data_IF_627944086336
#
_entry.id   IF_627944086336
#
_cell.length_a   1.000
_cell.length_b   1.000
_cell.length_c   1.000
_cell.angle_alpha   90.00
_cell.angle_beta   90.00
_cell.angle_gamma   90.00
#
_symmetry.space_group_name_H-M   'P 1'
#
loop_
_entity.id
_entity.type
_entity.pdbx_description
1 polymer ?
#
# COMPACT_ATOMS: atom_id res chain seq x y z
N UNK A 1 7.09 -0.66 -13.10
CA UNK A 1 8.04 -1.65 -12.11
C UNK A 1 6.73 -2.03 -10.70
N UNK A 2 7.44 -0.71 -9.56
CA UNK A 2 6.88 -1.46 -8.49
C UNK A 2 5.55 -1.68 -8.36
N UNK A 3 4.48 -0.68 -9.19
CA UNK A 3 3.06 -1.43 -8.95
C UNK A 3 2.75 -2.77 -9.69
N UNK A 4 3.57 -3.44 -10.59
CA UNK A 4 3.59 -4.58 -11.08
C UNK A 4 3.92 -5.36 -9.77
N UNK A 5 4.67 -5.30 -8.98
CA UNK A 5 5.21 -6.43 -8.52
C UNK A 5 4.49 -6.16 -6.56
N UNK A 6 3.93 -5.22 -6.51
CA UNK A 6 3.47 -4.83 -5.15
C UNK A 6 2.57 -6.27 -4.49
N UNK A 7 1.95 -6.72 -5.31
CA UNK A 7 1.21 -8.25 -4.74
C UNK A 7 1.94 -9.11 -5.30
N UNK A 8 3.21 -9.42 -5.48
CA UNK A 8 4.07 -10.49 -5.78
C UNK A 8 5.05 -11.02 -5.02
N UNK A 9 6.14 -9.39 -5.19
CA UNK A 9 7.20 -9.28 -4.30
C UNK A 9 7.40 -8.06 -3.91
N UNK A 10 6.08 -8.07 -2.99
CA UNK A 10 6.31 -6.18 -2.30
C UNK A 10 7.85 -5.97 -1.55
N UNK A 11 8.35 -6.76 -1.06
CA UNK A 11 9.72 -6.44 -1.00
C UNK A 11 10.38 -5.27 -1.89
N UNK A 12 10.55 -6.02 -3.04
CA UNK A 12 10.91 -5.31 -4.50
C UNK A 12 10.37 -4.57 -4.51
N UNK A 13 9.04 -4.27 -4.60
CA UNK A 13 8.34 -3.10 -4.89
C UNK A 13 8.41 -1.92 -4.15
N UNK A 14 8.83 -2.06 -2.71
CA UNK A 14 9.64 -0.97 -2.14
C UNK A 14 10.80 -0.75 -2.07
N UNK A 15 11.77 -1.51 -2.43
CA UNK A 15 13.16 -1.24 -3.00
C UNK A 15 13.02 -0.25 -4.35
N UNK A 16 12.21 -0.81 -5.01
CA UNK A 16 12.02 0.55 -6.37
C UNK A 16 10.98 1.58 -6.50
N UNK A 17 10.69 1.53 -5.05
CA UNK A 17 9.85 2.77 -5.16
C UNK A 17 10.94 3.76 -3.95
N UNK A 18 11.34 3.19 -3.11
CA UNK A 18 12.72 4.12 -2.53
C UNK A 18 13.71 4.46 -3.23
N UNK A 19 14.20 3.35 -4.52
CA UNK A 19 15.21 4.15 -5.55
C UNK A 19 14.54 5.44 -5.87
N UNK A 20 12.98 5.63 -6.68
CA UNK A 20 12.63 6.80 -7.15
C UNK A 20 12.29 7.88 -5.89
N UNK A 21 12.29 7.22 -4.64
CA UNK A 21 12.45 8.92 -4.08
C UNK A 21 13.44 9.52 -3.57
N UNK A 22 14.76 9.05 -4.01
CA UNK A 22 16.06 9.69 -3.87
C UNK A 22 15.85 10.73 -4.74
N UNK A 23 15.32 10.69 -5.99
CA UNK A 23 15.06 10.90 -7.33
C UNK A 23 13.86 12.40 -6.93
N UNK A 24 13.02 11.88 -6.66
CA UNK A 24 11.48 12.10 -6.06
C UNK A 24 10.76 12.79 -4.95
N UNK A 25 11.32 12.35 -4.00
CA UNK A 25 11.47 12.55 -2.44
C UNK A 25 10.25 13.96 -1.91
N UNK A 26 10.35 14.86 -2.84
CA UNK A 26 9.32 16.07 -2.62
C UNK A 26 8.05 16.03 -3.11
N UNK A 27 7.44 15.24 -4.17
CA UNK A 27 5.95 15.01 -4.55
C UNK A 27 5.54 14.08 -3.90
N UNK A 28 4.14 14.04 -3.75
CA UNK A 28 2.79 13.89 -2.90
C UNK A 28 3.10 12.18 -3.86
N UNK A 29 2.81 12.05 -5.05
CA UNK A 29 2.52 10.98 -5.61
C UNK A 29 4.00 9.66 -4.92
N UNK A 30 5.51 10.28 -5.26
CA UNK A 30 6.31 9.03 -4.66
C UNK A 30 6.32 8.64 -3.58
N UNK A 31 6.34 9.86 -2.09
CA UNK A 31 5.61 9.42 -0.85
C UNK A 31 4.34 8.33 -0.93
N UNK A 32 3.70 9.17 -1.62
CA UNK A 32 2.63 7.47 -1.62
C UNK A 32 2.92 6.07 -2.08
N UNK A 33 3.92 5.96 -3.02
CA UNK A 33 3.79 4.66 -3.87
C UNK A 33 5.05 4.14 -2.83
N UNK A 34 6.06 5.11 -2.23
CA UNK A 34 6.74 4.57 -1.60
C UNK A 34 6.37 3.92 0.14
N UNK A 35 4.85 4.54 0.40
CA UNK A 35 3.95 3.87 1.77
C UNK A 35 3.37 2.81 1.43
N UNK A 36 2.32 3.26 0.02
CA UNK A 36 1.73 1.89 -0.23
C UNK A 36 2.69 0.62 -0.87
N UNK A 37 3.80 0.91 -0.90
CA UNK A 37 4.93 -0.58 -1.05
C UNK A 37 5.33 -0.80 0.31
N UNK A 38 6.03 0.22 0.76
CA UNK A 38 6.00 -0.29 2.60
C UNK A 38 5.29 -1.16 3.17
N UNK A 39 3.91 -0.78 3.06
CA UNK A 39 2.75 -1.16 4.26
C UNK A 39 2.92 -2.79 3.57
N UNK A 40 2.32 -2.70 1.75
CA UNK A 40 2.48 -4.13 1.62
C UNK A 40 3.67 -5.62 1.84
N UNK A 41 4.71 -4.69 1.78
CA UNK A 41 5.76 -5.33 2.36
C UNK A 41 6.20 -5.61 4.04
N UNK A 42 4.74 -4.96 4.69
CA UNK A 42 5.21 -5.43 6.35
C UNK A 42 6.05 -4.15 6.67
N UNK A 43 6.30 -3.19 6.46
CA UNK A 43 7.47 -1.60 7.29
C UNK A 43 6.14 -0.98 7.71
N UNK A 44 5.06 -1.01 8.06
CA UNK A 44 4.11 -0.47 9.06
C UNK A 44 4.80 1.18 9.44
N UNK A 45 6.02 0.96 10.08
CA UNK A 45 6.81 2.14 10.75
C UNK A 45 6.80 2.98 9.42
N UNK A 46 7.44 2.69 8.43
CA UNK A 46 8.34 3.06 7.27
C UNK A 46 7.11 3.72 6.67
N UNK A 47 6.06 2.72 6.49
CA UNK A 47 4.68 3.27 5.51
C UNK A 47 3.70 4.45 5.98
N UNK A 48 3.90 4.54 7.56
CA UNK A 48 2.82 5.33 8.44
C UNK A 48 3.61 6.54 8.12
N UNK A 49 5.35 6.51 8.40
CA UNK A 49 5.96 7.88 7.94
C UNK A 49 5.85 9.24 6.90
N UNK A 50 5.82 7.84 5.75
CA UNK A 50 5.26 8.35 4.01
C UNK A 50 3.93 8.62 4.55
N UNK A 51 2.84 8.31 4.90
CA UNK A 51 1.62 8.84 4.71
C UNK A 51 1.20 9.87 5.57
N UNK A 52 1.62 9.75 6.78
CA UNK A 52 2.08 11.51 7.20
C UNK A 52 2.58 11.88 6.14
N UNK A 53 3.89 12.19 5.70
CA UNK A 53 4.01 13.12 4.71
C UNK A 53 3.44 13.41 3.77
N UNK A 54 2.92 12.49 3.25
CA UNK A 54 1.46 12.51 1.63
C UNK A 54 0.91 13.52 2.44
N UNK A 55 0.24 13.26 3.48
CA UNK A 55 -1.18 14.01 3.88
C UNK A 55 -0.77 15.55 4.20
N UNK A 56 0.54 15.65 4.78
CA UNK A 56 1.18 16.92 4.77
C UNK A 56 1.36 17.80 3.26
N UNK A 57 1.77 17.24 2.39
CA UNK A 57 1.95 17.54 1.12
C UNK A 57 0.84 17.56 0.09
N UNK A 58 -0.21 16.75 0.80
CA UNK A 58 -1.23 16.84 -0.43
C UNK A 58 -2.41 17.55 0.28
N UNK A 59 -2.89 17.81 1.52
CA UNK A 59 -4.19 18.09 2.05
C UNK A 59 -4.86 16.54 2.23
N UNK A 60 -4.39 15.48 1.97
CA UNK A 60 -5.48 14.35 1.49
C UNK A 60 -5.65 13.21 2.64
N UNK A 61 -6.61 13.11 2.88
CA UNK A 61 -7.02 11.68 4.06
C UNK A 61 -7.20 10.56 3.29
N UNK A 62 -7.20 10.57 1.89
CA UNK A 62 -7.72 9.15 1.50
C UNK A 62 -7.05 8.07 2.39
N UNK A 63 -5.57 7.89 2.44
CA UNK A 63 -4.83 6.90 3.21
C UNK A 63 -5.10 6.66 4.88
N UNK A 64 -6.06 7.43 5.54
CA UNK A 64 -6.46 7.40 6.35
C UNK A 64 -6.40 5.81 7.19
N UNK A 65 -7.72 4.89 6.53
CA UNK A 65 -7.45 3.94 6.37
C UNK A 65 -6.40 2.63 6.82
N UNK A 66 -5.45 3.28 6.06
CA UNK A 66 -4.10 2.73 5.98
C UNK A 66 -3.05 2.79 7.09
N UNK A 67 -3.10 4.11 6.81
CA UNK A 67 -2.74 4.59 8.38
C UNK A 67 -3.08 4.07 9.70
N UNK A 68 -4.43 4.11 9.67
CA UNK A 68 -5.23 3.37 11.45
C UNK A 68 -4.62 1.58 11.28
N UNK A 69 -4.64 0.71 9.94
CA UNK A 69 -4.28 -0.43 9.91
C UNK A 69 -2.80 -0.65 10.13
N UNK A 70 -2.23 0.70 9.78
CA UNK A 70 -0.41 -0.08 10.12
C UNK A 70 -0.60 0.40 11.95
N UNK A 71 -1.06 1.84 12.51
CA UNK A 71 -0.92 1.21 13.94
C UNK A 71 -1.03 0.28 14.52
N UNK A 72 -2.65 -0.44 13.43
CA UNK A 72 -2.78 -1.84 14.38
C UNK A 72 -1.42 -2.97 14.01
N UNK A 73 -0.97 -2.89 13.05
CA UNK A 73 -0.07 -3.61 12.34
C UNK A 73 1.29 -3.73 13.39
N UNK A 74 1.76 -2.58 14.13
CA UNK A 74 2.35 -2.12 14.78
C UNK A 74 2.28 -2.65 16.66
N UNK A 75 1.07 -3.45 16.70
CA UNK A 75 0.66 -3.89 18.23
C UNK A 75 -0.41 -2.30 18.70
N UNK A 76 -0.98 -1.40 17.96
CA UNK A 76 -1.26 -0.30 18.96
C UNK A 76 -2.31 -0.29 18.07
N UNK A 77 -3.75 -1.03 18.50
CA UNK A 77 -4.95 -0.89 18.24
C UNK A 77 -5.85 -0.10 18.96
N UNK A 78 -5.57 0.36 20.29
CA UNK A 78 -5.91 1.36 20.78
C UNK A 78 -6.36 2.82 19.73
N UNK A 79 -4.82 3.63 19.27
CA UNK A 79 -4.48 4.32 18.54
C UNK A 79 -5.54 3.92 16.48
N UNK A 80 -5.35 2.83 16.16
CA UNK A 80 -6.35 2.89 14.79
C UNK A 80 -7.37 3.37 15.16
N UNK A 81 -8.10 2.82 16.46
CA UNK A 81 -9.48 3.38 17.10
C UNK A 81 -9.45 4.91 17.36
N UNK A 82 -8.56 5.26 18.09
CA UNK A 82 -8.56 7.14 17.63
C UNK A 82 -8.25 7.99 16.43
N UNK A 83 -7.93 7.13 15.59
CA UNK A 83 -7.91 7.54 14.51
C UNK A 83 -9.35 7.61 13.89
N UNK A 84 -9.92 6.32 13.83
CA UNK A 84 -11.21 6.31 13.45
C UNK A 84 -12.33 7.71 13.99
N UNK A 85 -12.03 7.92 15.05
CA UNK A 85 -12.80 8.82 15.44
C UNK A 85 -12.76 10.37 15.50
N UNK A 86 -11.37 10.59 14.72
CA UNK A 86 -11.04 11.44 14.09
C UNK A 86 -11.85 12.71 13.12
N UNK A 87 -11.43 14.06 13.49
CA UNK A 87 -12.14 14.76 12.39
C UNK A 87 -12.78 14.26 11.28
N UNK A 88 -11.11 14.31 10.53
CA UNK A 88 -10.57 14.04 8.52
C UNK A 88 -11.62 12.86 8.29
N UNK A 89 -11.46 11.02 9.55
CA UNK A 89 -12.70 10.58 8.95
C UNK A 89 -14.06 10.63 8.61
N UNK A 90 -14.65 12.00 8.45
CA UNK A 90 -16.13 12.05 7.68
C UNK A 90 -15.43 12.76 7.10
N UNK A 91 -14.40 13.16 6.45
CA UNK A 91 -14.10 13.73 4.76
C UNK A 91 -13.97 12.69 4.06
N UNK A 92 -13.91 11.18 4.49
CA UNK A 92 -13.59 10.33 3.33
C UNK A 92 -14.83 9.93 2.82
N UNK A 93 -14.97 9.44 1.49
CA UNK A 93 -15.95 9.00 0.52
C UNK A 93 -16.63 7.27 1.22
N UNK A 94 -17.48 7.02 0.38
CA UNK A 94 -17.87 5.66 1.18
C UNK A 94 -16.95 4.79 0.64
N UNK A 95 -16.17 4.71 -0.48
CA UNK A 95 -15.01 3.23 0.15
C UNK A 95 -13.96 3.85 1.42
N UNK A 96 -13.73 4.56 1.45
CA UNK A 96 -12.83 4.96 2.28
C UNK A 96 -13.15 5.02 4.15
N UNK A 97 -14.52 5.01 4.31
CA UNK A 97 -15.39 5.20 5.50
C UNK A 97 -15.43 3.23 5.30
N UNK A 98 -15.60 2.47 4.51
CA UNK A 98 -15.83 1.09 4.63
C UNK A 98 -14.30 0.39 4.78
N UNK A 99 -13.09 1.21 4.40
CA UNK A 99 -12.01 0.67 4.92
C UNK A 99 -11.75 1.14 6.28
N UNK A 100 -12.05 2.12 6.14
CA UNK A 100 -12.11 2.33 7.57
C UNK A 100 -12.61 1.48 8.90
N UNK A 101 -13.48 1.66 8.52
CA UNK A 101 -14.78 0.70 9.44
C UNK A 101 -14.29 -0.94 9.40
N UNK A 102 -13.55 -1.53 8.57
CA UNK A 102 -13.27 -2.73 8.21
C UNK A 102 -11.66 -2.75 9.64
N UNK A 103 -11.09 -1.73 9.27
CA UNK A 103 -10.04 -1.59 9.59
C UNK A 103 -9.94 -1.19 11.39
N UNK A 104 -11.26 -0.54 11.82
CA UNK A 104 -11.35 0.00 13.26
C UNK A 104 -12.02 -1.58 13.77
N UNK A 105 -13.05 -2.63 13.30
CA UNK A 105 -13.49 -3.91 13.50
C UNK A 105 -12.19 -4.69 13.81
N UNK A 106 -11.34 -4.92 13.12
CA UNK A 106 -10.09 -5.37 13.28
C UNK A 106 -9.36 -5.09 14.83
N UNK A 107 -9.27 -3.85 14.80
CA UNK A 107 -8.39 -3.23 16.04
C UNK A 107 -9.55 -3.76 17.30
N UNK A 108 -11.09 -4.02 17.02
CA UNK A 108 -11.60 -4.49 18.28
C UNK A 108 -11.38 -5.76 18.50
N UNK A 109 -11.02 -6.68 17.68
CA UNK A 109 -10.92 -8.00 17.33
C UNK A 109 -9.74 -8.17 17.97
N UNK A 110 -8.72 -7.34 17.77
CA UNK A 110 -6.83 -7.42 18.67
C UNK A 110 -7.04 -7.31 19.82
N UNK A 111 -8.32 -6.37 20.40
CA UNK A 111 -8.70 -5.92 21.89
C UNK A 111 -9.51 -7.00 22.51
N UNK A 112 -10.02 -8.31 21.08
CA UNK A 112 -10.81 -9.62 22.15
C UNK A 112 -12.34 -8.45 21.95
N UNK A 113 -12.61 -7.52 21.73
CA UNK A 113 -13.76 -7.09 21.80
C UNK A 113 -14.90 -7.21 20.55
N UNK A 114 -15.19 -8.72 20.55
CA UNK A 114 -15.86 -8.88 19.27
C UNK A 114 -17.10 -8.76 19.22
N UNK A 115 -17.91 -7.98 19.60
CA UNK A 115 -19.72 -7.50 19.87
C UNK A 115 -19.27 -6.22 19.24
N UNK A 116 -18.07 -5.22 19.66
CA UNK A 116 -18.05 -4.11 19.37
C UNK A 116 -17.27 -3.86 17.92
N UNK A 117 -16.62 -5.16 17.52
CA UNK A 117 -16.09 -5.18 15.97
C UNK A 117 -17.40 -5.44 15.14
N UNK A 118 -18.37 -6.67 15.25
CA UNK A 118 -19.50 -6.27 14.25
C UNK A 118 -20.51 -5.16 14.91
N UNK A 119 -20.52 -3.76 15.69
CA UNK A 119 -21.01 -2.66 15.86
C UNK A 119 -20.20 -1.76 14.86
N UNK A 120 -18.90 -2.37 14.87
CA UNK A 120 -17.71 -0.93 14.02
C UNK A 120 -18.58 -0.88 12.10
N UNK A 121 -18.94 -2.62 11.86
CA UNK A 121 -19.46 -2.72 10.38
C UNK A 121 -20.75 -2.54 10.06
N UNK A 122 -21.57 -2.04 11.34
CA UNK A 122 -22.97 -1.88 10.70
C UNK A 122 -23.27 -0.28 10.69
N UNK A 123 -21.92 -0.22 9.39
CA UNK A 123 -22.01 1.30 8.81
C UNK A 123 -23.62 1.17 7.76
N UNK A 124 -23.79 2.42 6.98
CA UNK A 124 -24.85 3.54 6.07
C UNK A 124 -24.64 2.36 4.50
N UNK A 125 -23.08 1.78 4.69
CA UNK A 125 -22.56 1.30 3.09
C UNK A 125 -23.09 -0.24 3.09
N UNK A 126 -23.43 -1.07 4.46
CA UNK A 126 -23.86 -2.27 4.82
C UNK A 126 -25.04 -2.90 4.30
N UNK A 127 -25.49 -2.62 3.10
CA UNK A 127 -26.42 -2.61 2.16
C UNK A 127 -26.63 -4.26 1.62
N UNK A 128 -26.87 -4.88 2.13
CA UNK A 128 -27.07 -6.51 1.72
C UNK A 128 -28.00 -6.05 0.10
N UNK A 129 -28.21 -5.65 -0.33
CA UNK A 129 -29.21 -4.95 -1.66
C UNK A 129 -28.32 -4.71 -3.06
N UNK A 130 -27.33 -4.14 -2.23
CA UNK A 130 -26.27 -3.09 -3.56
C UNK A 130 -24.51 -4.14 -3.68
N UNK A 131 -24.26 -3.81 -4.67
CA UNK A 131 -23.31 -4.27 -5.14
C UNK A 131 -22.33 -3.16 -5.19
N UNK A 132 -21.40 -2.68 -4.69
CA UNK A 132 -20.39 -1.54 -4.75
C UNK A 132 -18.81 -2.17 -4.64
N UNK A 133 -18.13 -1.61 -5.21
CA UNK A 133 -16.52 -2.46 -5.49
C UNK A 133 -16.58 -2.68 -3.93
N UNK A 134 -16.69 -1.79 -2.76
CA UNK A 134 -16.06 -2.48 -1.36
C UNK A 134 -17.03 -3.59 -1.41
N UNK A 135 -18.13 -3.96 -1.48
CA UNK A 135 -19.31 -4.53 -0.74
C UNK A 135 -18.79 -5.90 -0.51
N UNK A 136 -18.54 -6.52 -1.68
CA UNK A 136 -17.76 -7.71 -1.07
C UNK A 136 -16.92 -8.09 -0.23
N UNK A 137 -16.03 -7.23 -0.18
CA UNK A 137 -14.74 -7.34 0.89
C UNK A 137 -15.72 -6.65 2.32
N UNK A 138 -16.73 -5.98 2.74
CA UNK A 138 -17.00 -5.64 3.67
C UNK A 138 -18.48 -6.39 3.91
N UNK A 139 -18.72 -7.00 3.55
CA UNK A 139 -19.76 -8.57 3.44
C UNK A 139 -19.09 -9.76 4.26
N UNK A 140 -17.91 -9.70 3.74
CA UNK A 140 -16.82 -10.93 4.74
C UNK A 140 -16.51 -10.60 5.82
N UNK A 141 -16.02 -9.37 5.99
CA UNK A 141 -15.38 -8.98 6.91
C UNK A 141 -17.03 -8.64 7.91
N UNK A 142 -18.43 -8.69 7.60
CA UNK A 142 -19.51 -8.80 8.69
C UNK A 142 -19.16 -10.02 9.13
N UNK A 143 -19.73 -10.90 7.94
CA UNK A 143 -19.40 -12.32 8.28
C UNK A 143 -18.77 -13.01 9.16
N UNK A 144 -17.47 -12.57 9.22
CA UNK A 144 -16.55 -13.09 10.27
C UNK A 144 -16.66 -12.78 11.71
N UNK A 145 -17.22 -11.67 11.50
CA UNK A 145 -17.19 -10.44 12.53
C UNK A 145 -18.23 -11.14 13.52
N UNK A 146 -19.45 -11.55 12.54
CA UNK A 146 -20.46 -12.07 13.40
C UNK A 146 -20.11 -14.18 13.66
N UNK A 147 -19.62 -14.53 12.96
CA UNK A 147 -19.06 -15.70 13.12
C UNK A 147 -18.21 -15.55 14.89
N UNK A 148 -17.15 -14.63 14.52
CA UNK A 148 -16.98 -15.12 16.00
C UNK A 148 -17.57 -14.49 17.40
N UNK A 149 -18.53 -14.23 17.27
CA UNK A 149 -19.86 -13.33 17.97
C UNK A 149 -20.63 -15.30 18.43
N UNK A 150 -20.62 -15.98 17.42
CA UNK A 150 -21.51 -17.40 17.31
C UNK A 150 -23.00 -16.87 16.43
N UNK A 151 -22.93 -15.87 16.11
CA UNK A 151 -24.26 -15.75 14.51
C UNK A 151 -23.93 -16.51 13.40
N UNK A 152 -23.57 -17.28 13.51
CA UNK A 152 -23.37 -18.31 12.52
C UNK A 152 -24.54 -18.48 11.18
N UNK A 153 -26.04 -18.44 11.54
CA UNK A 153 -26.91 -18.22 10.26
C UNK A 153 -26.69 -17.10 9.99
N UNK A 154 -26.66 -15.84 10.41
CA UNK A 154 -26.49 -14.61 9.81
C UNK A 154 -25.17 -14.63 9.24
N UNK A 155 -23.83 -14.68 9.75
CA UNK A 155 -22.67 -14.96 9.29
C UNK A 155 -22.86 -15.97 7.49
N UNK A 156 -23.70 -16.90 7.60
CA UNK A 156 -23.60 -17.68 6.51
C UNK A 156 -24.45 -16.68 5.80
N UNK A 157 -25.29 -16.38 5.62
CA UNK A 157 -26.19 -15.59 4.68
C UNK A 157 -25.42 -14.33 4.62
N UNK A 158 -24.06 -13.89 5.22
CA UNK A 158 -23.56 -11.90 4.76
C UNK A 158 -22.32 -13.25 3.70
N UNK A 159 -21.51 -13.97 4.28
CA UNK A 159 -20.85 -15.52 3.34
C UNK A 159 -21.61 -15.73 1.62
N UNK A 160 -22.96 -15.97 1.87
CA UNK A 160 -23.10 -16.26 0.46
C UNK A 160 -23.36 -15.15 -0.24
N UNK A 161 -23.57 -13.78 0.36
CA UNK A 161 -24.06 -12.24 -0.33
C UNK A 161 -22.98 -11.78 -0.58
N UNK A 162 -21.40 -11.82 -0.09
CA UNK A 162 -20.37 -11.69 -0.72
C UNK A 162 -20.00 -12.25 -2.19
N UNK A 163 -20.30 -13.78 -2.29
CA UNK A 163 -19.89 -14.43 -3.62
C UNK A 163 -21.28 -13.61 -4.80
N UNK A 164 -22.11 -13.44 -4.24
CA UNK A 164 -23.60 -12.86 -4.75
C UNK A 164 -22.73 -11.55 -5.46
N UNK A 165 -22.35 -10.74 -4.69
CA UNK A 165 -21.71 -9.92 -4.99
C UNK A 165 -20.53 -9.18 -6.11
N UNK A 166 -19.62 -10.18 -5.96
CA UNK A 166 -18.65 -10.65 -6.50
C UNK A 166 -18.73 -11.20 -8.00
N UNK A 167 -19.69 -11.54 -8.28
CA UNK A 167 -19.96 -12.74 -9.36
C UNK A 167 -20.84 -11.76 -10.08
N UNK A 168 -21.17 -10.78 -9.50
CA UNK A 168 -22.18 -9.48 -10.19
C UNK A 168 -20.80 -8.33 -10.63
N UNK A 169 -19.90 -8.35 -9.95
CA UNK A 169 -19.63 -7.28 -10.35
C UNK A 169 -17.91 -7.98 -11.36
N UNK A 170 -17.80 -9.37 -11.51
CA UNK A 170 -16.87 -9.71 -11.74
C UNK A 170 -15.58 -9.61 -11.20
N UNK A 171 -15.83 -9.90 -10.20
CA UNK A 171 -14.21 -9.49 -9.37
C UNK A 171 -14.13 -11.28 -8.60
N UNK A 172 -12.67 -10.97 -8.05
CA UNK A 172 -12.63 -12.16 -6.94
C UNK A 172 -12.15 -13.56 -8.37
N UNK A 173 -12.68 -14.67 -8.08
CA UNK A 173 -12.85 -16.16 -8.74
C UNK A 173 -13.65 -15.81 -9.85
N UNK A 174 -14.75 -14.89 -10.20
CA UNK A 174 -15.30 -14.36 -11.34
C UNK A 174 -14.79 -13.23 -12.33
N UNK A 175 -13.36 -12.77 -12.08
CA UNK A 175 -12.60 -12.20 -13.13
C UNK A 175 -12.37 -12.79 -14.07
N UNK A 176 -12.52 -12.36 -15.52
CA UNK A 176 -12.13 -12.97 -16.51
C UNK A 176 -10.29 -12.30 -16.27
N UNK A 177 -10.28 -13.93 -16.96
CA UNK A 177 -8.27 -13.94 -16.70
C UNK A 177 -7.55 -13.01 -18.01
N UNK A 178 -7.04 -11.90 -17.94
CA UNK A 178 -5.96 -11.20 -18.51
C UNK A 178 -5.21 -12.17 -18.99
N UNK A 179 -5.69 -12.43 -20.40
CA UNK A 179 -4.68 -13.42 -21.03
C UNK A 179 -3.56 -12.26 -22.27
N UNK A 180 -2.36 -12.43 -21.41
CA UNK A 180 -1.30 -11.46 -22.28
C UNK A 180 -1.03 -12.74 -23.56
N UNK A 181 -1.41 -11.79 -24.68
CA UNK A 181 -0.44 -12.50 -25.66
C UNK A 181 0.92 -12.19 -25.67
N UNK A 182 1.37 -13.58 -24.99
CA UNK A 182 3.04 -13.46 -25.41
C UNK A 182 3.39 -13.91 -26.88
N UNK A 183 2.93 -13.36 -27.98
CA UNK A 183 3.54 -13.19 -29.21
C UNK A 183 4.51 -14.09 -29.45
N UNK A 184 4.51 -15.41 -29.50
CA UNK A 184 5.26 -16.44 -30.22
C UNK A 184 6.04 -15.23 -31.48
N UNK A 185 7.73 -15.14 -31.50
CA UNK A 185 8.13 -14.41 -32.10
C UNK A 185 7.83 -14.59 -34.02
N UNK A 186 7.18 -13.47 -34.73
CA UNK A 186 6.76 -13.86 -35.84
C UNK A 186 8.65 -14.66 -36.88
N UNK A 187 9.53 -14.38 -36.09
CA UNK A 187 11.19 -14.63 -36.51
C UNK A 187 11.46 -16.25 -36.46
N UNK A 188 10.60 -16.62 -35.02
CA UNK A 188 10.94 -18.33 -35.20
C UNK A 188 10.13 -18.95 -36.46
N UNK A 189 8.72 -18.60 -36.56
CA UNK A 189 8.09 -19.61 -37.80
C UNK A 189 8.61 -19.31 -39.08
N UNK A 190 9.10 -18.08 -39.24
CA UNK A 190 9.47 -17.63 -40.44
C UNK A 190 11.00 -18.41 -40.69
N UNK A 191 12.09 -18.95 -39.49
CA UNK A 191 13.18 -19.51 -39.22
C UNK A 191 12.62 -20.95 -39.85
N UNK A 192 11.02 -21.44 -39.14
CA UNK A 192 10.70 -23.08 -38.88
C UNK A 192 10.65 -23.15 -40.79
N UNK A 193 10.19 -21.88 -41.75
CA UNK A 193 9.60 -21.58 -43.20
C UNK A 193 10.34 -22.03 -44.21
N UNK A 194 12.09 -21.55 -43.96
CA UNK A 194 12.65 -22.03 -44.69
C UNK A 194 13.10 -23.35 -45.63
N UNK A 195 12.18 -23.24 -47.00
CA UNK A 195 12.82 -24.84 -47.34
C UNK A 195 14.04 -25.26 -47.91
N UNK A 196 14.51 -26.12 -47.65
CA UNK A 196 15.76 -27.22 -47.59
C UNK A 196 16.28 -26.85 -49.16
N UNK A 197 17.13 -26.13 -49.73
CA UNK A 197 18.05 -25.74 -50.85
C UNK A 197 17.91 -27.04 -51.30
N UNK A 198 17.64 -27.32 -52.63
CA UNK A 198 17.73 -28.80 -53.28
C UNK A 198 19.26 -28.25 -54.23
N UNK A 199 20.23 -29.22 -53.60
CA UNK A 199 21.21 -28.80 -54.42
C UNK A 199 21.37 -29.25 -56.22
N UNK A 200 21.72 -28.44 -56.96
CA UNK A 200 22.21 -28.63 -58.19
C UNK A 200 23.34 -27.79 -58.76
N UNK A 201 24.94 -28.60 -58.85
CA UNK A 201 25.72 -28.28 -59.60
C UNK A 201 25.91 -29.24 -60.75
N UNK A 202 26.82 -28.81 -62.30
CA UNK A 202 27.61 -27.81 -62.39
C UNK A 202 27.53 -26.73 -63.90
N UNK A 203 27.97 -26.08 -63.83
CA UNK A 203 29.08 -25.12 -64.81
C UNK A 203 29.38 -25.69 -66.38
N UNK A 204 29.91 -24.82 -66.90
CA UNK A 204 30.93 -23.75 -67.06
C UNK A 204 31.17 -22.65 -67.93
N UNK A 205 32.41 -21.64 -67.64
CA UNK A 205 33.36 -21.00 -68.46
C UNK A 205 33.11 -20.22 -69.28
N UNK A 206 33.72 -18.83 -68.92
CA UNK A 206 34.61 -18.11 -70.15
C UNK A 206 35.67 -17.40 -69.05
N UNK A 207 36.55 -16.89 -69.03
CA UNK A 207 38.31 -16.76 -68.23
C UNK A 207 38.80 -15.69 -68.61
N UNK A 208 39.00 -14.38 -67.76
CA UNK A 208 39.55 -13.65 -68.07
C UNK A 208 40.65 -12.76 -68.95
N UNK A 209 41.40 -11.74 -68.47
CA UNK A 209 42.24 -11.43 -66.88
C UNK A 209 42.76 -9.77 -67.09
N UNK A 210 42.62 -9.17 -65.93
CA UNK A 210 44.18 -8.80 -65.74
C UNK A 210 44.09 -7.99 -64.33
N UNK A 211 45.34 -8.12 -63.45
CA UNK A 211 46.58 -8.28 -62.58
C UNK A 211 46.36 -6.55 -61.58
N UNK A 212 46.81 -6.10 -60.47
CA UNK A 212 48.26 -7.08 -59.97
C UNK A 212 48.08 -6.43 -58.72
N UNK A 213 48.63 -7.12 -57.69
CA UNK A 213 49.55 -7.37 -55.99
C UNK A 213 49.49 -5.78 -55.60
N UNK A 214 49.48 -6.00 -54.00
CA UNK A 214 50.48 -5.48 -53.61
C UNK A 214 49.91 -5.81 -51.94
N UNK A 215 50.66 -6.30 -51.17
CA UNK A 215 51.02 -7.02 -49.40
C UNK A 215 51.22 -6.27 -48.27
N UNK A 216 50.85 -6.79 -47.44
CA UNK A 216 51.60 -6.19 -46.02
C UNK A 216 51.19 -4.86 -45.29
N UNK A 217 50.83 -4.52 -43.76
CA UNK A 217 51.39 -5.40 -42.83
C UNK A 217 50.69 -4.40 -41.33
N UNK A 218 50.45 -4.80 -40.22
CA UNK A 218 50.15 -4.37 -39.07
C UNK A 218 49.65 -3.58 -38.34
N UNK A 219 48.63 -3.20 -37.54
CA UNK A 219 48.84 -2.31 -36.41
C UNK A 219 47.69 -2.13 -35.18
N UNK A 220 48.42 -3.10 -34.22
CA UNK A 220 47.43 -3.14 -33.34
C UNK A 220 47.51 -1.79 -32.43
N UNK A 221 45.92 -1.65 -31.99
CA UNK A 221 45.56 -0.91 -30.57
C UNK A 221 44.48 -1.49 -29.58
N UNK A 222 45.36 -0.97 -28.42
CA UNK A 222 44.79 -1.17 -27.03
C UNK A 222 42.97 -1.08 -26.61
N UNK A 223 42.78 -1.73 -25.80
CA UNK A 223 41.48 -1.39 -25.87
C UNK A 223 41.84 -1.84 -24.11
N UNK A 224 41.91 -0.97 -23.36
CA UNK A 224 42.32 -0.77 -21.46
C UNK A 224 41.11 -1.20 -21.33
N UNK A 225 41.14 -2.92 -20.06
CA UNK A 225 40.24 -3.19 -19.55
C UNK A 225 40.22 -2.06 -18.22
N UNK A 226 39.57 -1.47 -17.70
CA UNK A 226 39.11 -0.42 -16.59
C UNK A 226 37.99 -1.50 -15.97
N UNK A 227 38.80 -2.36 -14.72
CA UNK A 227 38.24 -3.13 -13.19
C UNK A 227 37.90 -1.96 -12.84
N UNK A 228 36.58 -1.91 -12.82
CA UNK A 228 35.70 -0.79 -11.75
C UNK A 228 35.66 -1.34 -10.48
N UNK A 229 36.57 -1.49 -9.47
CA UNK A 229 36.27 -2.08 -8.13
C UNK A 229 34.97 -1.51 -7.53
N UNK A 230 33.63 -2.04 -7.24
CA UNK A 230 32.63 -1.87 -6.38
C UNK A 230 33.45 -1.76 -5.04
N UNK A 231 33.61 -0.75 -4.54
CA UNK A 231 33.85 -0.46 -3.16
C UNK A 231 32.24 -0.47 -2.56
N UNK A 232 32.38 -1.45 -1.38
CA UNK A 232 31.30 -1.78 -0.38
C UNK A 232 31.07 -0.68 0.63
N UNK A 233 30.46 0.33 -0.37
CA UNK A 233 30.08 1.30 0.82
C UNK A 233 28.73 0.76 1.41
N UNK A 234 28.88 0.45 2.64
CA UNK A 234 27.91 0.69 3.76
C UNK A 234 26.94 1.79 3.57
N UNK A 235 25.76 1.93 3.51
CA UNK A 235 25.06 3.05 3.47
C UNK A 235 24.50 3.29 4.49
N UNK A 236 25.15 3.64 5.72
CA UNK A 236 24.57 4.86 7.13
C UNK A 236 23.41 5.97 6.47
N UNK A 237 22.67 5.22 6.30
CA UNK A 237 21.28 6.10 5.78
C UNK A 237 20.08 5.50 7.11
N UNK A 238 20.54 6.13 8.37
CA UNK A 238 19.38 5.84 9.03
C UNK A 238 19.48 7.49 10.33
N UNK A 239 19.36 8.30 10.06
CA UNK A 239 19.69 9.48 10.28
C UNK A 239 19.02 10.71 9.38
N UNK A 240 17.37 10.98 9.32
CA UNK A 240 16.86 12.11 9.00
C UNK A 240 17.05 12.82 10.62
N UNK A 241 17.61 14.01 10.18
CA UNK A 241 17.93 15.01 11.26
C UNK A 241 16.51 15.95 11.15
N UNK A 242 15.41 15.35 11.37
CA UNK A 242 13.94 16.30 11.55
C UNK A 242 13.90 16.78 12.95
N UNK A 243 14.96 17.32 13.66
CA UNK A 243 14.48 17.96 14.67
C UNK A 243 13.77 18.79 15.13
N UNK A 244 12.75 18.67 13.77
CA UNK A 244 11.27 19.71 14.54
C UNK A 244 10.32 18.67 14.93
N UNK A 245 10.24 17.60 15.41
CA UNK A 245 9.35 16.59 15.30
C UNK A 245 8.72 16.36 16.65
N UNK A 246 9.76 16.99 17.47
CA UNK A 246 9.27 16.68 19.13
C UNK A 246 8.59 17.95 19.41
N UNK A 247 8.19 19.10 19.44
CA UNK A 247 7.70 20.10 20.26
C UNK A 247 6.05 20.61 20.53
N UNK A 248 5.11 19.36 19.28
CA UNK A 248 4.03 19.46 19.67
C UNK A 248 2.86 18.70 20.28
N UNK A 249 3.91 17.41 21.45
CA UNK A 249 3.16 16.73 22.09
C UNK A 249 2.92 17.36 23.36
N UNK A 250 2.84 18.60 23.95
CA UNK A 250 3.04 18.62 24.75
C UNK A 250 1.31 19.81 24.76
N UNK A 251 0.52 19.20 25.45
CA UNK A 251 -0.72 18.97 25.83
C UNK A 251 -0.43 19.49 27.53
N UNK A 252 -1.07 20.87 27.45
CA UNK A 252 -0.97 21.78 28.85
C UNK A 252 -2.21 20.87 29.97
N UNK A 253 -1.63 20.11 30.66
CA UNK A 253 -2.37 19.34 31.67
C UNK A 253 -1.96 20.50 33.24
N UNK A 254 -3.14 21.89 32.85
CA UNK A 254 -3.27 22.33 34.09
C UNK A 254 -4.85 21.90 34.90
N UNK A 255 -4.72 21.23 35.70
CA UNK A 255 -5.43 21.11 37.04
C UNK A 255 -5.17 19.86 36.91
N UNK A 256 -5.04 19.37 38.97
CA UNK A 256 -5.42 20.39 39.94
C UNK A 256 -4.77 19.31 40.86
N UNK A 257 -3.86 20.18 41.86
CA UNK A 257 -3.84 19.35 43.62
C UNK A 257 -3.60 20.28 44.50
N UNK A 258 -4.25 20.67 45.76
CA UNK A 258 -3.92 20.50 46.82
C UNK A 258 -5.30 21.16 47.71
N UNK A 259 -6.19 20.60 48.13
CA UNK A 259 -6.94 20.82 49.50
C UNK A 259 -6.39 21.39 50.86
N UNK A 260 -7.59 22.20 51.24
CA UNK A 260 -7.04 22.42 53.00
C UNK A 260 -6.20 23.51 53.24
N UNK A 261 -6.51 24.91 54.12
CA UNK A 261 -7.33 24.99 55.82
C UNK A 261 -7.58 25.97 55.58
N UNK A 262 -8.72 26.36 56.66
CA UNK A 262 -9.43 26.95 57.15
C UNK A 262 -10.64 27.91 57.52
N UNK A 263 -11.28 27.91 58.26
CA UNK A 263 -12.89 28.25 58.90
C UNK A 263 -11.96 30.01 59.08
N UNK A 264 -13.10 30.25 58.78
CA UNK A 264 -13.66 31.48 59.37
C UNK A 264 -15.00 32.60 58.69
N UNK A 265 -16.05 32.49 59.76
CA UNK A 265 -16.75 33.83 59.51
C UNK A 265 -17.99 33.78 58.08
N UNK A 266 -18.82 33.54 58.34
CA UNK A 266 -20.33 34.35 58.48
C UNK A 266 -21.70 33.97 58.70
N UNK A 267 -21.43 34.01 60.41
CA UNK A 267 -22.96 33.83 60.71
C UNK A 267 -24.28 34.91 60.90
N UNK A 268 -25.30 35.19 59.80
CA UNK A 268 -26.64 36.04 59.93
C UNK A 268 -26.47 37.06 59.00
N UNK A 269 -27.64 37.22 58.45
CA UNK A 269 -29.08 36.86 59.22
C UNK A 269 -30.02 37.45 57.72
N UNK A 270 -30.83 36.87 57.74
CA UNK A 270 -32.32 37.82 56.95
C UNK A 270 -33.76 37.01 57.57
N UNK A 271 -34.28 37.05 58.42
CA UNK A 271 -35.67 36.71 58.56
C UNK A 271 -36.06 37.77 60.13
N UNK A 272 -37.03 38.74 59.78
CA UNK A 272 -38.15 38.77 59.82
C UNK A 272 -38.79 40.39 59.73
N UNK A 273 -39.87 40.94 59.40
CA UNK A 273 -40.80 41.99 59.68
C UNK A 273 -40.44 43.29 59.15
N UNK A 274 -41.62 43.79 58.29
CA UNK A 274 -41.63 45.67 58.23
C UNK A 274 -42.48 45.54 56.95
#
# INVERSE_FOLDING_TARGET
MAGRLIDIEPELAFQHALAASRRGGRLSVVREAVGLTAYAAGHYGEALREFRTYRRISGSNVHLPVMADCERGLGRPDRALDMVRSPEAQDLDAPGKVELAMVAAGARADLKQFDAAVTELEIPQLDINRAFSYSPRLFRAYAEALSAVGRTEEADKWARQALVAENALGVGDFAEPEILDLGWDEQEEAAASKPRFVKSAPEPDVVKPETESVIAEAAAADVEHDDVELDDAESDYFESNDAESDIDSAEDDSEEEEAKEEDAENQGSDSQHG
#
